data_IF_485363306249
#
_entry.id   IF_485363306249
#
_cell.length_a   1.000
_cell.length_b   1.000
_cell.length_c   1.000
_cell.angle_alpha   90.00
_cell.angle_beta   90.00
_cell.angle_gamma   90.00
#
_symmetry.space_group_name_H-M   'P 1'
#
loop_
_entity.id
_entity.type
_entity.pdbx_description
1 polymer ?
#
# COMPACT_ATOMS: atom_id res chain seq x y z
N UNK A 1 -13.61 -16.36 8.44
CA UNK A 1 -13.11 -16.84 9.53
C UNK A 1 -12.75 -15.82 10.56
N UNK A 2 -12.40 -15.07 10.19
CA UNK A 2 -11.69 -14.07 11.33
C UNK A 2 -12.65 -13.52 12.34
N UNK A 3 -14.14 -13.39 11.75
CA UNK A 3 -15.58 -13.45 12.91
C UNK A 3 -15.34 -13.99 13.96
N UNK A 4 -15.33 -15.41 13.27
CA UNK A 4 -15.85 -16.61 14.02
C UNK A 4 -14.27 -16.44 15.75
N UNK A 5 -13.03 -16.45 14.88
CA UNK A 5 -12.30 -16.38 16.22
C UNK A 5 -12.40 -14.94 16.89
N UNK A 6 -12.80 -14.08 16.32
CA UNK A 6 -12.86 -12.39 17.49
C UNK A 6 -14.32 -12.93 18.01
N UNK A 7 -15.28 -13.62 18.20
CA UNK A 7 -16.27 -13.94 18.55
C UNK A 7 -15.78 -14.55 20.04
N UNK A 8 -14.87 -15.65 20.31
CA UNK A 8 -14.53 -16.66 20.59
C UNK A 8 -13.61 -15.84 21.72
N UNK A 9 -13.23 -14.47 21.58
CA UNK A 9 -12.25 -13.34 22.02
C UNK A 9 -10.87 -14.11 21.85
N UNK A 10 -10.44 -14.22 20.60
CA UNK A 10 -9.52 -14.31 20.17
C UNK A 10 -8.25 -13.42 19.53
N UNK A 11 -7.33 -13.02 19.74
CA UNK A 11 -6.34 -11.91 18.32
C UNK A 11 -6.47 -12.43 17.41
N UNK A 12 -6.37 -11.85 16.23
CA UNK A 12 -6.89 -12.24 15.13
C UNK A 12 -5.33 -11.51 14.14
N UNK A 13 -4.48 -11.88 13.57
CA UNK A 13 -3.81 -11.74 12.67
C UNK A 13 -4.30 -12.26 11.26
N UNK A 14 -4.64 -11.03 10.43
CA UNK A 14 -5.45 -11.42 8.91
C UNK A 14 -4.58 -11.35 8.24
N UNK A 15 -4.47 -12.11 7.16
CA UNK A 15 -3.59 -12.06 5.57
C UNK A 15 -4.57 -10.87 5.15
N UNK A 16 -3.91 -9.89 4.29
CA UNK A 16 -4.34 -8.84 3.53
C UNK A 16 -5.24 -9.38 1.83
N UNK A 17 -6.26 -8.76 1.16
CA UNK A 17 -6.98 -7.98 2.13
C UNK A 17 -7.83 -8.31 3.05
N UNK A 18 -7.73 -7.55 4.18
CA UNK A 18 -8.50 -7.89 5.50
C UNK A 18 -9.90 -7.84 5.42
N UNK A 19 -10.54 -7.54 4.13
CA UNK A 19 -12.14 -7.79 3.74
C UNK A 19 -12.28 -7.59 2.13
N UNK A 20 -13.17 -7.51 1.74
CA UNK A 20 -13.83 -6.84 0.33
C UNK A 20 -14.08 -5.72 0.04
N UNK A 21 -15.15 -5.42 1.38
CA UNK A 21 -15.66 -4.38 1.42
C UNK A 21 -15.44 -3.77 2.55
N UNK A 22 -15.40 -1.91 2.56
CA UNK A 22 -15.18 -0.86 4.12
C UNK A 22 -15.98 -1.56 4.96
N UNK A 23 -17.48 -2.07 4.64
CA UNK A 23 -18.26 -2.31 5.94
C UNK A 23 -17.71 -3.52 6.44
N UNK A 24 -17.55 -4.48 5.87
CA UNK A 24 -17.10 -5.64 6.71
C UNK A 24 -15.76 -5.43 7.62
N UNK A 25 -14.69 -4.57 6.86
CA UNK A 25 -13.70 -4.21 7.58
C UNK A 25 -14.23 -3.53 9.15
N UNK A 26 -15.20 -2.70 8.68
CA UNK A 26 -15.49 -1.79 9.85
C UNK A 26 -15.94 -2.81 11.07
N UNK A 27 -17.20 -3.70 10.70
CA UNK A 27 -17.93 -4.62 11.57
C UNK A 27 -16.93 -5.61 12.68
N UNK A 28 -15.69 -5.85 11.46
CA UNK A 28 -14.59 -6.69 12.21
C UNK A 28 -13.56 -5.77 13.38
N UNK A 29 -13.87 -4.72 12.84
CA UNK A 29 -12.78 -3.64 13.74
C UNK A 29 -13.49 -3.16 14.80
N UNK A 30 -15.01 -3.10 14.99
CA UNK A 30 -16.40 -2.72 16.18
C UNK A 30 -15.80 -4.29 16.99
N UNK A 31 -16.46 -5.21 16.08
CA UNK A 31 -16.02 -6.53 16.90
C UNK A 31 -15.16 -6.89 17.95
N UNK A 32 -13.41 -6.44 17.25
CA UNK A 32 -12.34 -7.10 18.39
C UNK A 32 -12.60 -5.83 19.51
N UNK A 33 -12.81 -4.75 19.00
CA UNK A 33 -13.12 -3.62 19.86
C UNK A 33 -14.52 -4.09 21.10
N UNK A 34 -14.94 -4.60 21.07
CA UNK A 34 -16.28 -4.84 21.64
C UNK A 34 -16.09 -6.36 22.60
N UNK A 35 -15.18 -7.08 22.16
CA UNK A 35 -14.33 -8.20 22.69
C UNK A 35 -13.11 -7.91 23.25
N UNK A 36 -12.73 -6.72 23.20
CA UNK A 36 -11.43 -6.12 24.20
C UNK A 36 -10.48 -7.49 23.36
N UNK A 37 -10.14 -7.44 21.71
CA UNK A 37 -9.43 -8.43 21.26
C UNK A 37 -8.66 -7.56 20.17
N UNK A 38 -7.57 -7.96 19.96
CA UNK A 38 -6.40 -7.39 18.86
C UNK A 38 -7.04 -8.06 17.38
N UNK A 39 -7.82 -7.11 16.16
CA UNK A 39 -7.13 -7.67 15.25
C UNK A 39 -6.20 -7.10 14.14
N UNK A 40 -5.60 -7.76 13.78
CA UNK A 40 -4.22 -6.72 13.15
C UNK A 40 -4.39 -7.27 11.02
N UNK A 41 -4.16 -6.46 10.22
CA UNK A 41 -4.26 -6.94 8.93
C UNK A 41 -2.46 -7.22 8.96
N UNK A 42 -2.22 -8.34 7.45
CA UNK A 42 -1.08 -9.26 7.80
C UNK A 42 -0.08 -7.77 6.61
N UNK A 43 -0.38 -6.95 6.82
CA UNK A 43 0.60 -5.73 5.84
C UNK A 43 1.62 -5.75 6.55
N UNK A 44 2.96 -6.48 5.93
CA UNK A 44 3.93 -6.90 6.11
C UNK A 44 4.77 -5.66 6.25
N UNK A 45 4.89 -4.72 5.15
CA UNK A 45 5.43 -3.31 5.17
C UNK A 45 5.36 -2.00 6.24
N UNK A 46 4.04 -2.06 7.01
CA UNK A 46 3.42 -1.35 8.32
C UNK A 46 4.60 -1.45 9.59
N UNK A 47 5.40 -2.87 9.42
CA UNK A 47 6.08 -3.30 10.57
C UNK A 47 8.11 -3.40 9.81
N UNK A 48 7.98 -3.06 8.81
CA UNK A 48 9.55 -2.79 8.25
C UNK A 48 9.99 -1.49 8.51
N UNK A 49 11.22 -1.53 9.44
CA UNK A 49 11.81 -0.71 10.18
C UNK A 49 12.25 0.46 9.35
N UNK A 50 12.73 -0.04 8.42
CA UNK A 50 13.18 0.84 7.08
C UNK A 50 11.83 1.68 6.77
N UNK A 51 10.96 1.49 6.27
CA UNK A 51 9.31 1.87 6.12
C UNK A 51 9.23 2.83 6.93
N UNK A 52 8.93 2.32 8.62
CA UNK A 52 8.91 3.43 9.67
C UNK A 52 9.61 4.50 9.58
N UNK A 53 10.99 4.48 9.48
CA UNK A 53 12.02 5.56 9.43
C UNK A 53 11.80 6.49 8.18
N UNK A 54 11.52 5.87 6.88
CA UNK A 54 10.98 6.66 5.63
C UNK A 54 9.72 7.47 6.04
N UNK A 55 8.97 7.08 6.77
CA UNK A 55 7.67 7.89 6.95
C UNK A 55 7.94 8.48 8.06
N UNK A 56 8.40 8.47 9.31
CA UNK A 56 8.73 9.33 10.45
C UNK A 56 9.81 10.12 9.39
N UNK A 57 10.64 10.27 8.80
CA UNK A 57 11.52 11.52 8.10
C UNK A 57 10.26 12.26 6.96
N UNK A 58 9.33 11.80 6.21
CA UNK A 58 8.69 12.46 5.47
C UNK A 58 7.83 13.07 6.37
N UNK A 59 7.03 12.47 7.20
CA UNK A 59 6.24 13.31 8.73
C UNK A 59 7.30 14.36 9.16
N UNK A 60 8.72 14.64 9.11
CA UNK A 60 9.45 15.59 10.27
C UNK A 60 9.41 16.66 9.11
N UNK A 61 9.12 16.94 7.47
CA UNK A 61 9.36 18.22 6.85
C UNK A 61 10.71 18.25 6.59
N UNK A 62 11.28 17.23 6.02
CA UNK A 62 12.71 17.47 5.98
C UNK A 62 12.67 17.37 4.08
N UNK A 63 11.89 16.90 3.55
CA UNK A 63 11.02 17.51 2.29
C UNK A 63 10.07 18.90 2.10
N UNK A 64 9.92 19.58 3.13
CA UNK A 64 8.80 20.25 3.53
C UNK A 64 7.35 19.94 3.32
N UNK A 65 6.44 20.20 2.81
CA UNK A 65 4.57 19.98 2.38
C UNK A 65 4.37 18.48 1.94
N UNK A 66 4.52 17.41 2.03
CA UNK A 66 3.94 16.61 0.84
C UNK A 66 2.95 17.28 -0.11
N UNK A 67 3.07 16.65 -1.27
CA UNK A 67 2.23 17.23 -2.62
C UNK A 67 2.06 16.55 -3.39
N UNK A 68 2.83 15.37 -3.47
CA UNK A 68 2.19 13.74 -4.07
C UNK A 68 3.13 12.55 -3.66
N UNK A 69 1.91 11.89 -3.46
CA UNK A 69 2.89 10.62 -3.01
C UNK A 69 2.04 8.92 -4.59
N UNK A 70 3.54 8.96 -5.27
CA UNK A 70 3.11 7.66 -5.94
C UNK A 70 3.81 6.04 -5.45
N UNK A 71 2.58 5.17 -5.72
CA UNK A 71 3.16 4.23 -5.28
C UNK A 71 3.02 3.25 -6.03
N UNK A 72 4.05 2.18 -6.70
CA UNK A 72 3.51 1.11 -7.43
C UNK A 72 3.96 -0.18 -7.35
N UNK A 73 3.06 -1.08 -7.75
CA UNK A 73 3.23 -2.72 -6.98
C UNK A 73 2.55 -3.63 -7.82
N UNK A 74 3.50 -4.35 -9.33
CA UNK A 74 2.78 -5.07 -10.12
C UNK A 74 4.05 -6.21 -9.83
N UNK A 75 3.06 -7.33 -9.99
CA UNK A 75 3.83 -8.63 -10.19
C UNK A 75 2.95 -9.25 -11.42
N UNK A 76 3.93 -9.44 -12.61
CA UNK A 76 3.77 -10.12 -13.80
C UNK A 76 3.35 -11.68 -13.19
N UNK A 77 1.77 -12.27 -13.61
CA UNK A 77 1.39 -13.52 -13.66
C UNK A 77 1.24 -14.48 -15.00
N UNK A 78 1.85 -15.27 -15.47
CA UNK A 78 1.85 -15.47 -16.69
C UNK A 78 1.02 -16.57 -16.47
N UNK A 79 0.46 -17.19 -16.06
CA UNK A 79 -0.40 -18.73 -15.90
C UNK A 79 -1.65 -18.29 -15.48
N UNK A 80 -2.71 -17.93 -16.59
CA UNK A 80 -3.86 -17.73 -16.47
C UNK A 80 -4.99 -18.31 -15.79
N UNK A 81 -4.27 -19.26 -15.56
CA UNK A 81 -5.24 -20.27 -14.47
C UNK A 81 -5.21 -20.10 -13.19
N UNK A 82 -3.96 -19.01 -12.71
CA UNK A 82 -3.52 -19.02 -11.40
C UNK A 82 -4.97 -18.05 -10.35
N UNK A 83 -5.36 -18.20 -9.22
CA UNK A 83 -6.46 -18.12 -8.74
C UNK A 83 -6.35 -16.32 -8.57
N UNK A 84 -5.65 -15.74 -9.05
CA UNK A 84 -5.26 -14.33 -9.21
C UNK A 84 -6.42 -13.30 -10.29
N UNK A 85 -6.41 -14.85 -11.27
CA UNK A 85 -6.86 -14.41 -12.33
C UNK A 85 -8.74 -15.19 -12.39
N UNK A 86 -9.66 -15.24 -11.15
CA UNK A 86 -10.73 -16.27 -10.61
C UNK A 86 -11.41 -14.91 -9.88
N UNK A 87 -12.45 -14.76 -10.34
CA UNK A 87 -13.09 -13.39 -9.77
C UNK A 87 -14.17 -14.31 -8.69
N UNK A 88 -14.25 -15.46 -8.52
CA UNK A 88 -14.82 -16.22 -7.49
C UNK A 88 -14.01 -16.59 -6.47
N UNK A 89 -13.07 -16.11 -6.23
CA UNK A 89 -11.75 -16.35 -5.58
C UNK A 89 -11.24 -14.78 -5.01
N UNK A 90 -11.92 -14.26 -5.64
CA UNK A 90 -11.21 -12.23 -5.29
C UNK A 90 -10.33 -12.35 -5.82
N UNK A 91 -9.83 -12.73 -6.97
CA UNK A 91 -9.15 -12.33 -8.59
C UNK A 91 -8.94 -10.92 -8.34
N UNK A 92 -7.65 -10.32 -8.52
CA UNK A 92 -7.75 -9.29 -9.36
C UNK A 92 -6.05 -8.18 -8.69
N UNK A 93 -5.69 -7.36 -10.06
CA UNK A 93 -4.75 -6.53 -9.39
C UNK A 93 -4.82 -5.75 -8.30
N UNK A 94 -6.17 -5.35 -7.73
CA UNK A 94 -6.64 -4.48 -6.91
C UNK A 94 -6.47 -5.10 -5.60
N UNK A 95 -7.35 -6.07 -5.61
CA UNK A 95 -7.53 -7.14 -4.52
C UNK A 95 -6.09 -7.63 -3.89
N UNK A 96 -5.53 -7.95 -5.20
CA UNK A 96 -4.14 -9.09 -4.71
C UNK A 96 -2.79 -7.62 -4.03
N UNK A 97 -2.72 -6.37 -4.81
CA UNK A 97 -1.35 -5.78 -4.66
C UNK A 97 -1.92 -3.73 -4.19
N UNK A 98 -3.07 -3.91 -4.71
CA UNK A 98 -4.06 -2.41 -4.35
C UNK A 98 -3.42 -2.11 -2.59
N UNK A 99 -3.66 -3.21 -1.64
CA UNK A 99 -3.79 -2.53 0.30
C UNK A 99 -2.67 -1.95 -0.15
N UNK A 100 -1.32 -2.56 -0.61
CA UNK A 100 0.12 -1.58 -0.26
C UNK A 100 0.46 -0.22 -0.71
N UNK A 101 0.10 -0.09 -1.95
CA UNK A 101 -0.04 1.31 -2.29
C UNK A 101 -1.06 2.26 -1.26
N UNK A 102 -2.19 2.19 -1.76
CA UNK A 102 -3.18 2.74 -0.58
C UNK A 102 -2.96 2.13 0.86
N UNK A 103 -2.03 1.82 1.43
CA UNK A 103 -1.79 1.93 3.12
C UNK A 103 -0.32 2.77 2.70
N UNK A 104 0.41 3.25 2.43
CA UNK A 104 1.55 4.27 2.22
C UNK A 104 1.14 5.74 1.63
N UNK A 105 -0.27 5.84 1.21
CA UNK A 105 -1.16 7.01 0.98
C UNK A 105 -1.57 7.37 2.06
N UNK A 106 -2.43 6.76 2.65
CA UNK A 106 -3.27 6.79 3.70
C UNK A 106 -2.28 7.03 5.02
N UNK A 107 -0.87 6.66 5.15
CA UNK A 107 -0.09 6.86 5.91
C UNK A 107 0.54 8.42 6.03
N UNK A 108 0.86 8.30 4.92
CA UNK A 108 1.24 9.92 4.65
C UNK A 108 0.23 11.12 4.40
N UNK A 109 -0.60 11.24 3.96
CA UNK A 109 -1.49 12.06 3.34
C UNK A 109 -2.84 11.88 4.02
N UNK A 110 -3.59 10.63 5.04
CA UNK A 110 -4.75 10.39 5.77
C UNK A 110 -5.40 9.56 5.26
N UNK A 111 -6.64 9.46 6.06
CA UNK A 111 -7.58 8.45 4.92
C UNK A 111 -8.68 8.47 4.65
N UNK A 112 -8.68 9.93 4.43
CA UNK A 112 -9.99 11.11 3.51
C UNK A 112 -9.99 11.96 2.53
N UNK A 113 -9.35 11.35 1.54
CA UNK A 113 -9.50 11.60 0.63
C UNK A 113 -10.43 12.55 -0.11
N UNK A 114 -10.96 13.84 -0.74
CA UNK A 114 -12.26 14.57 -0.93
C UNK A 114 -12.79 13.38 -1.55
N UNK A 115 -11.62 12.60 -3.17
CA UNK A 115 -11.98 12.27 -4.08
C UNK A 115 -11.25 10.81 -4.55
N UNK A 116 -11.65 9.97 -4.89
CA UNK A 116 -11.11 9.02 -5.51
C UNK A 116 -11.42 8.37 -6.80
N UNK A 117 -10.52 8.00 -7.74
CA UNK A 117 -10.63 7.99 -9.16
C UNK A 117 -9.94 6.91 -9.56
N UNK A 118 -10.73 5.25 -9.84
CA UNK A 118 -10.11 3.98 -10.83
C UNK A 118 -9.53 3.97 -12.08
N UNK A 119 -8.97 4.40 -12.62
CA UNK A 119 -8.87 3.40 -13.98
C UNK A 119 -8.46 1.86 -14.44
N UNK A 120 -9.13 1.64 -14.80
CA UNK A 120 -8.93 -0.18 -14.43
C UNK A 120 -8.82 -0.80 -16.63
N UNK A 121 -7.88 -1.37 -16.57
CA UNK A 121 -8.22 -2.71 -17.52
C UNK A 121 -7.93 -3.91 -17.05
N UNK A 122 -9.17 -4.64 -17.79
CA UNK A 122 -9.86 -5.71 -17.41
C UNK A 122 -9.84 -6.90 -18.28
N UNK A 123 -9.29 -8.23 -17.74
CA UNK A 123 -9.46 -9.32 -18.64
C UNK A 123 -10.63 -9.54 -19.24
N UNK A 124 -11.11 -9.56 -20.63
CA UNK A 124 -12.51 -9.84 -21.14
C UNK A 124 -12.89 -10.81 -20.91
N UNK A 125 -12.74 -12.04 -20.66
CA UNK A 125 -13.41 -12.91 -20.16
C UNK A 125 -13.60 -13.60 -18.64
N UNK A 126 -13.08 -13.24 -17.71
CA UNK A 126 -13.27 -13.03 -16.68
C UNK A 126 -13.25 -11.68 -15.70
N UNK A 127 -13.72 -10.68 -16.49
CA UNK A 127 -13.78 -9.26 -15.87
C UNK A 127 -12.71 -8.97 -14.81
N UNK A 128 -11.75 -9.72 -14.29
CA UNK A 128 -11.29 -9.86 -13.73
C UNK A 128 -10.02 -8.09 -14.07
N UNK A 129 -9.89 -7.67 -12.90
CA UNK A 129 -8.55 -6.11 -13.20
C UNK A 129 -7.63 -6.97 -13.11
N UNK A 130 -6.36 -6.38 -14.70
CA UNK A 130 -4.88 -6.96 -14.76
C UNK A 130 -4.69 -5.50 -14.60
N UNK A 131 -4.73 -4.43 -13.99
CA UNK A 131 -3.96 -3.30 -14.50
C UNK A 131 -5.15 -2.53 -13.74
N UNK A 132 -4.80 -1.51 -12.23
CA UNK A 132 -5.49 -0.76 -11.68
C UNK A 132 -4.74 0.19 -11.16
N UNK A 133 -4.92 1.73 -11.43
CA UNK A 133 -4.50 2.96 -11.36
C UNK A 133 -5.83 3.62 -10.26
N UNK A 134 -5.03 3.84 -9.33
CA UNK A 134 -6.62 4.87 -8.30
C UNK A 134 -5.44 6.10 -7.99
N UNK A 135 -6.54 7.27 -8.33
CA UNK A 135 -6.11 8.67 -8.39
C UNK A 135 -6.88 8.98 -6.82
N UNK A 136 -6.04 9.56 -5.99
CA UNK A 136 -6.64 9.69 -4.42
C UNK A 136 -6.32 11.77 -4.35
N UNK A 137 -7.51 12.52 -4.37
CA UNK A 137 -6.91 13.61 -4.17
C UNK A 137 -7.55 14.35 -2.62
N UNK A 138 -6.46 14.70 -2.21
CA UNK A 138 -6.60 16.00 -1.38
C UNK A 138 -7.13 17.09 -1.44
N UNK A 139 -6.89 17.95 -0.18
CA UNK A 139 -7.08 19.35 -0.70
C UNK A 139 -6.03 19.90 -0.98
N UNK A 140 -5.36 19.48 -0.50
CA UNK A 140 -3.36 19.99 -0.90
C UNK A 140 -2.54 19.12 -1.35
N UNK A 141 -2.81 18.04 -1.76
CA UNK A 141 -1.92 16.85 -2.37
C UNK A 141 -2.80 16.13 -2.90
N UNK A 142 -2.00 15.07 -3.95
CA UNK A 142 -2.70 14.10 -4.33
C UNK A 142 -1.62 13.08 -4.43
N UNK A 143 -2.23 11.96 -4.53
CA UNK A 143 -1.79 10.30 -4.78
C UNK A 143 -2.14 9.50 -6.19
N UNK A 144 -0.76 8.83 -6.30
CA UNK A 144 -1.25 7.83 -7.33
C UNK A 144 -1.16 6.47 -6.77
N UNK A 145 -1.85 5.40 -6.76
CA UNK A 145 -1.78 4.01 -6.63
C UNK A 145 -1.81 3.35 -7.84
N UNK A 146 -0.89 2.15 -7.71
CA UNK A 146 -0.82 1.41 -9.64
C UNK A 146 -0.67 0.05 -8.76
N UNK A 147 -1.50 -0.74 -9.05
CA UNK A 147 -1.63 -2.49 -8.73
C UNK A 147 -1.75 -2.99 -10.53
N UNK A 148 -0.91 -4.37 -10.55
CA UNK A 148 -1.18 -4.96 -11.96
C UNK A 148 -0.20 -6.79 -11.93
N UNK A 149 -1.30 -7.48 -12.22
CA UNK A 149 -0.87 -8.30 -12.52
C UNK A 149 -0.17 -9.21 -13.97
N UNK A 150 -1.50 -8.10 -14.77
CA UNK A 150 -0.99 -8.38 -16.36
C UNK A 150 0.26 -7.81 -16.92
N UNK A 151 0.80 -7.21 -16.40
CA UNK A 151 2.00 -6.43 -16.78
C UNK A 151 2.89 -5.31 -15.78
N UNK A 152 3.88 -5.32 -16.05
CA UNK A 152 5.14 -5.18 -15.38
C UNK A 152 5.98 -4.23 -15.19
N UNK A 153 5.58 -3.26 -14.18
CA UNK A 153 6.07 -1.64 -14.17
C UNK A 153 7.36 -1.71 -12.87
N UNK A 154 8.16 -0.86 -12.53
CA UNK A 154 8.85 -0.81 -11.56
C UNK A 154 7.72 -0.45 -10.83
N UNK A 155 8.33 -0.72 -9.35
CA UNK A 155 8.04 -1.39 -8.14
C UNK A 155 7.96 -0.63 -7.21
N UNK A 156 8.09 1.02 -7.21
CA UNK A 156 8.96 2.33 -6.80
C UNK A 156 8.07 3.03 -6.08
N UNK A 157 8.64 3.70 -4.98
CA UNK A 157 7.39 4.77 -4.35
C UNK A 157 8.66 6.43 -4.48
N UNK A 158 7.64 7.25 -4.73
CA UNK A 158 8.33 8.72 -5.03
C UNK A 158 7.07 9.27 -3.95
N UNK A 159 7.68 10.31 -3.02
CA UNK A 159 7.31 11.03 -2.24
C UNK A 159 7.35 12.62 -2.38
N UNK A 160 6.87 13.61 -3.02
CA UNK A 160 7.00 14.85 -3.62
C UNK A 160 6.72 15.60 -2.94
N UNK A 161 8.24 16.71 -1.83
CA UNK A 161 7.46 17.50 -1.21
C UNK A 161 7.48 19.12 -1.75
N UNK A 162 7.88 20.03 -1.08
CA UNK A 162 7.96 21.76 -1.52
C UNK A 162 9.42 21.66 -1.45
N UNK A 163 10.29 21.01 -0.73
CA UNK A 163 11.61 21.53 -0.67
C UNK A 163 12.51 20.05 -1.28
N UNK A 164 11.87 18.82 -1.51
CA UNK A 164 12.48 18.31 -2.25
C UNK A 164 11.93 16.62 -2.27
N UNK A 165 12.10 15.24 -2.56
CA UNK A 165 11.14 14.20 -2.62
C UNK A 165 12.22 13.03 -1.46
N UNK A 166 11.30 11.72 -1.72
CA UNK A 166 11.91 10.70 -1.00
C UNK A 166 11.71 9.71 -2.00
N UNK A 167 12.55 9.02 -2.64
CA UNK A 167 12.56 8.08 -3.72
C UNK A 167 12.94 6.76 -2.99
N UNK A 168 12.16 5.89 -3.22
CA UNK A 168 12.53 4.20 -2.91
C UNK A 168 12.13 2.92 -4.03
N UNK A 169 13.29 2.82 -4.47
CA UNK A 169 13.60 1.85 -5.44
C UNK A 169 12.78 0.30 -5.09
N UNK A 170 12.17 -0.08 -6.56
CA UNK A 170 11.98 -1.81 -6.02
C UNK A 170 13.01 -2.99 -5.49
N UNK A 171 12.04 -3.28 -4.71
CA UNK A 171 10.60 -3.66 -4.44
C UNK A 171 10.32 -2.58 -3.13
N UNK A 172 9.44 -1.09 -3.33
CA UNK A 172 9.41 -0.28 -2.38
C UNK A 172 8.93 -0.97 -0.77
N UNK A 173 8.05 -1.68 -1.08
CA UNK A 173 7.28 -2.74 0.40
C UNK A 173 7.80 -3.57 0.97
N UNK A 174 9.50 -3.78 0.73
CA UNK A 174 10.29 -4.71 1.59
C UNK A 174 11.63 -3.76 1.11
N UNK A 175 11.23 -1.97 2.36
CA UNK A 175 12.28 -0.71 2.11
C UNK A 175 13.74 -1.55 2.30
N UNK A 176 14.48 -1.32 1.93
CA UNK A 176 15.71 -1.89 2.14
C UNK A 176 17.16 -0.58 2.53
N UNK A 177 16.60 0.42 0.93
CA UNK A 177 17.57 1.99 1.16
C UNK A 177 16.00 2.56 0.50
N UNK A 178 16.74 4.09 0.62
CA UNK A 178 15.69 5.11 0.18
C UNK A 178 16.37 6.57 0.02
N UNK A 179 16.33 7.29 -0.65
CA UNK A 179 17.27 8.77 -0.80
C UNK A 179 16.31 9.65 -0.32
N UNK A 180 16.87 10.58 0.04
CA UNK A 180 16.17 11.50 0.00
C UNK A 180 17.14 12.92 -0.97
N UNK A 181 16.06 13.30 -1.81
CA UNK A 181 17.03 14.34 -2.81
C UNK A 181 16.07 15.45 -2.91
N UNK A 182 17.22 16.53 -3.03
CA UNK A 182 16.81 17.89 -3.27
C UNK A 182 17.20 18.65 -4.46
N UNK A 183 16.94 19.68 -4.90
CA UNK A 183 17.31 20.76 -5.95
C UNK A 183 18.71 20.82 -6.04
N UNK A 184 19.56 21.43 -4.68
CA UNK A 184 21.13 20.86 -4.46
C UNK A 184 21.35 19.70 -4.07
N UNK A 185 21.80 19.03 -5.27
CA UNK A 185 22.02 17.79 -5.36
C UNK A 185 23.17 17.18 -3.84
N UNK A 186 23.79 18.81 -3.52
CA UNK A 186 25.08 18.28 -2.89
C UNK A 186 24.22 18.00 -1.12
N UNK A 187 22.70 18.35 -1.34
CA UNK A 187 22.00 17.80 0.01
C UNK A 187 21.30 16.37 -0.07
N UNK A 188 21.64 15.85 -0.91
CA UNK A 188 21.13 14.59 -0.98
C UNK A 188 21.53 13.81 0.09
N UNK A 189 20.58 12.63 0.33
CA UNK A 189 21.03 11.27 1.26
C UNK A 189 20.79 10.39 1.18
N UNK A 190 21.59 9.29 1.23
CA UNK A 190 20.93 7.83 1.26
C UNK A 190 20.82 7.46 2.16
N UNK A 191 19.67 6.14 2.46
CA UNK A 191 19.93 5.52 3.75
C UNK A 191 19.71 4.12 3.52
N UNK A 192 20.38 3.55 4.37
CA UNK A 192 20.38 2.01 4.29
C UNK A 192 19.44 1.04 5.22
N UNK A 193 18.60 0.25 5.38
CA UNK A 193 18.55 -0.35 7.07
C UNK A 193 18.64 -2.22 6.69
N UNK A 194 20.18 -2.40 7.24
CA UNK A 194 20.14 -3.52 7.00
C UNK A 194 19.30 -4.38 7.88
N UNK A 195 18.62 -5.40 7.40
CA UNK A 195 17.67 -6.63 7.93
C UNK A 195 18.38 -7.65 8.15
N UNK A 196 18.47 -8.00 9.05
CA UNK A 196 19.16 -9.51 9.16
C UNK A 196 17.79 -10.58 9.43
N UNK A 197 17.19 -10.97 8.15
CA UNK A 197 15.92 -11.71 8.56
C UNK A 197 14.86 -11.22 7.28
N UNK A 198 14.48 -12.82 6.77
CA UNK A 198 13.81 -12.76 5.77
C UNK A 198 11.91 -12.76 5.96
N UNK A 199 12.25 -11.90 5.11
CA UNK A 199 10.68 -10.46 5.26
C UNK A 199 9.65 -11.41 4.17
#
# INVERSE_FOLDING_TARGET
MARKALLRGKHVLCEKPLALARKEAEELFRLAEEKGVVLLEALKTAFCPAFQQLTSLAGSGIIGSIKAVDATFTKLIEDEAAREYDPMQAGGAWTELGSYPAFVIGKLLGTDPRRIRFVTCRKSHTGVDVFTRAEFLYSNAVATATAAIGAKQEGDLCITGTEGYIYVPAPWWKTEMFEVRFEDTRLNRKYFANFEGDG
#
